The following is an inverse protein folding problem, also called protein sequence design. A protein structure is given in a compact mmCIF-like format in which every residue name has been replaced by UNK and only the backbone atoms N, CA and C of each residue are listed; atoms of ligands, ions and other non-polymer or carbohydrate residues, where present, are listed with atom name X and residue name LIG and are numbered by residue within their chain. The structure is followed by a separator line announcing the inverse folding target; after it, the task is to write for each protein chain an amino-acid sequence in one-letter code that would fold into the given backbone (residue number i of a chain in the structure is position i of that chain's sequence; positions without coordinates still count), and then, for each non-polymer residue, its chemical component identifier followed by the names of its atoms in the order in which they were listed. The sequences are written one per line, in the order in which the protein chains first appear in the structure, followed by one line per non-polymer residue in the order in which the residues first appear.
data_IF_325391640489
#
_entry.id   IF_325391640489
#
_cell.length_a   1.000
_cell.length_b   1.000
_cell.length_c   1.000
_cell.angle_alpha   90.00
_cell.angle_beta   90.00
_cell.angle_gamma   90.00
#
_symmetry.space_group_name_H-M   'P 1'
#
loop_
_entity.id
_entity.type
_entity.pdbx_description
1 polymer ?
#
# COMPACT_ATOMS: atom_id res chain seq x y z
N UNK A 1 2.54 40.53 -23.34
CA UNK A 1 1.38 40.18 -21.82
C UNK A 1 2.26 39.54 -20.93
N UNK A 2 2.44 39.92 -20.03
CA UNK A 2 2.96 40.03 -18.56
C UNK A 2 2.43 38.80 -17.70
N UNK A 3 2.58 37.91 -17.48
CA UNK A 3 1.78 36.83 -16.24
C UNK A 3 2.20 36.94 -15.07
N UNK A 4 1.92 37.56 -13.90
CA UNK A 4 2.42 37.41 -12.92
C UNK A 4 3.09 36.18 -12.35
N UNK A 5 4.49 36.01 -11.54
CA UNK A 5 4.82 35.00 -11.18
C UNK A 5 4.93 33.95 -12.41
N UNK A 6 5.31 34.22 -13.10
CA UNK A 6 5.60 32.81 -14.45
C UNK A 6 7.01 33.59 -15.40
N UNK A 7 7.65 32.68 -15.60
CA UNK A 7 8.36 32.94 -16.51
C UNK A 7 8.71 31.54 -17.98
N UNK A 8 9.02 32.26 -19.38
CA UNK A 8 9.01 31.04 -20.06
C UNK A 8 10.45 31.02 -19.95
N UNK A 9 10.61 29.19 -20.04
CA UNK A 9 12.00 28.56 -20.27
C UNK A 9 12.29 27.55 -21.19
N UNK A 10 12.38 27.36 -22.44
CA UNK A 10 12.48 26.77 -23.52
C UNK A 10 10.90 26.86 -24.20
N UNK A 11 10.27 25.71 -24.05
CA UNK A 11 8.72 25.36 -24.86
C UNK A 11 7.78 25.22 -23.42
N UNK A 12 8.32 25.57 -22.11
CA UNK A 12 7.65 25.12 -21.04
C UNK A 12 7.46 26.70 -20.35
N UNK A 13 6.10 27.13 -19.54
CA UNK A 13 6.11 28.32 -18.50
C UNK A 13 6.75 27.28 -17.31
N UNK A 14 7.14 28.45 -16.61
CA UNK A 14 7.21 28.15 -14.64
C UNK A 14 6.70 29.00 -14.48
N UNK A 15 6.12 28.77 -13.03
CA UNK A 15 5.85 29.63 -12.23
C UNK A 15 6.83 29.60 -10.72
N UNK A 16 6.88 31.39 -10.75
CA UNK A 16 8.00 31.09 -9.74
C UNK A 16 7.54 32.26 -8.78
N UNK A 17 7.85 31.89 -7.55
CA UNK A 17 7.54 33.00 -6.54
C UNK A 17 8.05 32.98 -5.61
N UNK A 18 8.73 33.89 -4.96
CA UNK A 18 9.38 34.21 -3.47
C UNK A 18 8.51 34.05 -2.72
N UNK A 19 9.07 32.81 -1.57
CA UNK A 19 8.25 32.38 -0.39
C UNK A 19 8.67 33.49 0.81
N UNK A 20 7.49 34.24 1.29
CA UNK A 20 7.76 35.25 2.64
C UNK A 20 8.70 34.96 3.64
N UNK A 21 9.14 35.85 4.16
CA UNK A 21 10.16 35.40 5.18
C UNK A 21 9.74 35.02 6.41
N UNK A 22 8.79 34.97 6.85
CA UNK A 22 7.99 34.79 8.18
C UNK A 22 8.02 33.56 7.83
N UNK A 23 7.55 32.88 6.40
CA UNK A 23 7.29 31.46 6.46
C UNK A 23 9.16 30.37 5.73
N UNK A 24 9.90 31.11 5.54
CA UNK A 24 10.83 30.68 5.18
C UNK A 24 11.58 29.14 6.51
N UNK A 25 11.01 29.40 7.67
CA UNK A 25 11.52 28.20 8.80
C UNK A 25 10.55 26.85 7.95
N UNK A 26 9.27 27.16 7.49
CA UNK A 26 8.74 26.07 7.05
C UNK A 26 9.50 25.27 5.76
N UNK A 27 9.98 25.80 4.88
CA UNK A 27 10.74 25.30 3.83
C UNK A 27 12.10 25.15 3.74
N UNK A 28 12.45 24.03 3.61
CA UNK A 28 13.96 23.33 3.79
C UNK A 28 15.20 24.09 2.91
N UNK A 29 15.45 25.52 3.55
CA UNK A 29 16.14 26.17 2.61
C UNK A 29 15.95 27.16 1.26
N UNK A 30 14.68 26.47 0.65
CA UNK A 30 14.03 27.04 -0.17
C UNK A 30 13.94 28.69 -0.26
N UNK A 31 14.09 29.27 -1.22
CA UNK A 31 13.70 31.08 -0.92
C UNK A 31 12.50 31.20 -2.15
N UNK A 32 12.33 30.36 -2.99
CA UNK A 32 11.55 30.46 -4.13
C UNK A 32 10.64 29.23 -4.42
N UNK A 33 9.39 29.16 -4.76
CA UNK A 33 8.77 28.12 -5.07
C UNK A 33 8.96 28.02 -6.93
N UNK A 34 9.45 27.07 -7.55
CA UNK A 34 9.49 26.93 -8.63
C UNK A 34 8.76 25.33 -9.27
N UNK A 35 7.46 25.28 -10.10
CA UNK A 35 6.55 24.46 -10.68
C UNK A 35 6.87 24.87 -12.38
N UNK A 36 7.08 23.82 -12.90
CA UNK A 36 7.10 23.48 -14.16
C UNK A 36 5.26 23.39 -14.65
N UNK A 37 5.32 24.00 -15.27
CA UNK A 37 3.66 23.85 -15.89
C UNK A 37 3.09 23.56 -16.80
N UNK A 38 4.57 22.73 -17.34
CA UNK A 38 4.50 21.47 -18.31
C UNK A 38 3.21 21.97 -19.76
N UNK A 39 2.98 23.38 -19.99
CA UNK A 39 2.34 23.81 -21.14
C UNK A 39 2.85 25.55 -21.72
N UNK A 40 2.83 25.51 -22.70
CA UNK A 40 3.16 26.82 -23.98
C UNK A 40 1.98 27.52 -23.64
N UNK A 41 0.81 27.10 -23.55
CA UNK A 41 -0.54 27.66 -24.18
C UNK A 41 -0.73 28.85 -23.30
N UNK A 42 -0.80 29.95 -23.36
CA UNK A 42 -0.47 31.35 -22.89
C UNK A 42 -2.48 31.23 -22.14
N UNK A 43 -3.38 30.83 -22.42
CA UNK A 43 -4.43 31.04 -21.37
C UNK A 43 -4.86 29.41 -20.18
N UNK A 44 -4.00 28.23 -20.49
CA UNK A 44 -3.79 27.20 -19.91
C UNK A 44 -2.76 27.70 -18.63
N UNK A 45 -1.68 28.63 -19.44
CA UNK A 45 -0.85 29.13 -17.88
C UNK A 45 -1.49 30.00 -17.60
N UNK A 46 -2.09 31.29 -17.68
CA UNK A 46 -2.93 32.32 -16.78
C UNK A 46 -3.28 31.71 -15.73
N UNK A 47 -4.66 30.44 -16.52
CA UNK A 47 -5.56 30.00 -15.41
C UNK A 47 -4.78 28.85 -14.30
N UNK A 48 -3.32 28.49 -14.76
CA UNK A 48 -2.48 27.22 -13.57
C UNK A 48 -1.75 28.64 -12.92
N UNK A 49 -1.18 29.39 -13.43
CA UNK A 49 -0.32 30.35 -12.34
C UNK A 49 -1.59 31.48 -11.20
N UNK A 50 -3.17 31.61 -11.53
CA UNK A 50 -3.78 31.94 -10.94
C UNK A 50 -4.19 30.93 -10.03
N UNK A 51 -4.40 29.71 -10.27
CA UNK A 51 -4.60 28.84 -9.66
C UNK A 51 -3.47 28.43 -8.23
N UNK A 52 -2.58 27.70 -8.66
CA UNK A 52 -1.53 27.64 -7.92
C UNK A 52 -1.26 28.98 -6.89
N UNK A 53 -1.65 30.04 -7.34
CA UNK A 53 -1.14 31.70 -6.64
C UNK A 53 -2.05 31.36 -5.47
N UNK A 54 -3.89 31.32 -5.95
CA UNK A 54 -4.19 30.83 -5.04
C UNK A 54 -4.57 29.98 -3.90
N UNK A 55 -3.51 28.74 -4.25
CA UNK A 55 -3.40 27.79 -3.38
C UNK A 55 -2.62 28.23 -2.44
N UNK A 56 -1.40 28.60 -2.81
CA UNK A 56 -0.06 28.74 -1.85
C UNK A 56 -0.13 30.02 -1.20
N UNK A 57 -1.29 31.29 -1.04
CA UNK A 57 -1.96 32.12 -0.60
C UNK A 57 -2.61 31.54 0.41
N UNK A 58 -3.40 30.35 0.28
CA UNK A 58 -4.32 29.24 1.41
C UNK A 58 -3.57 29.13 2.25
N UNK A 59 -2.24 28.34 1.87
CA UNK A 59 -0.94 27.59 2.66
C UNK A 59 -0.45 28.83 3.32
N UNK A 60 -0.09 29.88 3.01
CA UNK A 60 0.60 30.32 3.38
C UNK A 60 -0.45 31.03 4.68
N UNK A 61 -1.54 31.76 4.78
CA UNK A 61 -2.15 32.20 5.41
C UNK A 61 -2.81 31.40 6.57
N UNK A 62 -2.92 30.14 6.20
CA UNK A 62 -2.73 28.77 7.46
C UNK A 62 -1.44 29.05 8.13
N UNK A 63 -0.49 28.80 7.70
CA UNK A 63 0.64 28.85 7.75
C UNK A 63 1.00 30.12 9.13
N UNK A 64 0.64 31.01 8.28
CA UNK A 64 0.49 32.50 9.54
C UNK A 64 -0.52 32.03 11.05
N UNK A 65 -1.70 32.09 10.55
CA UNK A 65 -2.54 31.44 11.30
C UNK A 65 -1.80 30.69 12.61
N UNK A 66 -1.39 29.71 12.48
CA UNK A 66 -0.69 28.24 12.97
C UNK A 66 0.82 29.17 13.67
N UNK A 67 0.87 30.33 13.80
CA UNK A 67 2.01 30.96 14.63
C UNK A 67 2.54 30.73 16.01
N UNK A 68 1.15 29.38 16.53
CA UNK A 68 1.74 28.73 17.94
C UNK A 68 1.42 27.47 17.20
N UNK A 69 2.95 26.92 17.62
CA UNK A 69 2.98 25.90 16.84
C UNK A 69 2.69 24.29 16.68
N UNK A 70 1.14 24.36 16.95
CA UNK A 70 0.50 22.78 17.49
C UNK A 70 -0.34 22.63 16.05
N UNK A 71 0.88 21.24 15.20
CA UNK A 71 0.21 20.69 14.51
C UNK A 71 -1.23 20.46 14.07
N UNK A 72 -1.96 20.67 13.34
CA UNK A 72 -3.72 20.97 13.28
C UNK A 72 -4.71 19.69 13.41
N UNK A 73 -3.37 18.82 13.44
CA UNK A 73 -4.36 16.92 13.69
C UNK A 73 -4.30 17.14 15.39
N UNK A 74 -3.63 18.18 16.01
CA UNK A 74 -3.02 17.52 17.49
C UNK A 74 -5.00 18.21 18.04
N UNK A 75 -5.74 18.89 17.34
CA UNK A 75 -7.09 19.25 18.19
C UNK A 75 -8.14 18.56 17.04
N UNK A 76 -7.88 18.10 16.49
CA UNK A 76 -8.77 16.94 15.40
C UNK A 76 -9.69 16.35 16.60
N UNK A 77 -10.53 16.81 17.04
CA UNK A 77 -10.97 15.84 17.39
C UNK A 77 -12.16 15.23 16.90
N UNK A 78 -11.94 13.81 16.38
CA UNK A 78 -12.65 12.54 15.73
C UNK A 78 -13.83 12.15 16.85
N UNK A 79 -15.35 13.00 16.86
CA UNK A 79 -16.03 12.27 17.41
C UNK A 79 -16.86 11.00 17.25
N UNK A 80 -17.08 10.47 18.43
CA UNK A 80 -16.78 8.99 19.02
C UNK A 80 -15.66 7.54 18.27
N UNK A 81 -14.41 8.36 18.13
CA UNK A 81 -13.07 7.85 17.70
C UNK A 81 -12.96 6.66 18.70
N UNK A 82 -12.87 5.21 17.81
CA UNK A 82 -13.48 4.21 18.84
C UNK A 82 -14.13 3.62 19.10
N UNK A 83 -15.22 4.17 19.10
CA UNK A 83 -17.19 3.90 19.17
C UNK A 83 -17.70 3.04 18.54
N UNK A 84 -16.91 2.40 17.34
CA UNK A 84 -17.03 1.91 16.25
C UNK A 84 -15.94 0.50 16.39
N UNK A 85 -14.92 0.63 17.92
CA UNK A 85 -14.17 -0.43 17.54
C UNK A 85 -14.33 -1.22 18.71
N UNK A 86 -14.85 -2.49 17.66
CA UNK A 86 -15.64 -3.92 18.29
C UNK A 86 -13.66 -4.66 18.59
N UNK A 87 -13.81 -4.80 20.05
CA UNK A 87 -12.81 -6.13 20.43
C UNK A 87 -13.31 -7.26 19.42
N UNK A 88 -12.20 -7.68 18.76
CA UNK A 88 -12.06 -8.73 18.16
C UNK A 88 -11.45 -10.11 19.14
N UNK A 89 -12.35 -10.99 18.74
CA UNK A 89 -11.97 -12.32 19.65
C UNK A 89 -11.11 -13.23 18.89
N UNK A 90 -10.05 -13.83 19.93
CA UNK A 90 -9.12 -14.50 19.21
C UNK A 90 -10.19 -16.07 19.28
N UNK A 91 -9.75 -16.61 18.13
CA UNK A 91 -10.48 -18.45 18.31
C UNK A 91 -9.45 -19.03 19.52
N UNK A 92 -10.53 -19.54 19.99
CA UNK A 92 -10.11 -20.82 21.04
C UNK A 92 -9.28 -21.58 20.38
N UNK A 93 -8.50 -23.15 20.90
CA UNK A 93 -8.55 -24.31 20.31
C UNK A 93 -8.86 -25.20 19.75
N UNK A 94 -10.41 -25.01 20.82
CA UNK A 94 -11.63 -26.14 20.26
C UNK A 94 -11.82 -25.84 18.71
N UNK A 95 -12.27 -24.27 18.43
CA UNK A 95 -12.98 -23.77 17.54
C UNK A 95 -12.00 -23.69 16.32
N UNK A 96 -10.27 -23.77 16.42
CA UNK A 96 -9.23 -24.25 15.53
C UNK A 96 -9.13 -25.19 15.14
N UNK A 97 -9.58 -25.64 15.50
CA UNK A 97 -9.17 -27.47 15.68
C UNK A 97 -10.49 -27.86 14.35
N UNK A 98 -11.59 -27.25 15.30
CA UNK A 98 -13.31 -27.39 14.16
C UNK A 98 -12.76 -26.92 12.92
N UNK A 99 -11.49 -25.41 12.98
CA UNK A 99 -11.77 -25.16 11.45
C UNK A 99 -11.05 -26.07 10.70
N UNK A 100 -9.87 -26.36 11.16
CA UNK A 100 -8.95 -27.26 10.54
C UNK A 100 -9.50 -28.58 10.13
N UNK A 101 -10.16 -28.91 10.75
CA UNK A 101 -11.17 -30.22 10.24
C UNK A 101 -12.04 -29.95 8.78
N UNK A 102 -12.24 -28.36 9.12
CA UNK A 102 -12.91 -28.36 8.17
C UNK A 102 -12.61 -27.97 6.67
N UNK A 103 -11.40 -27.39 6.92
CA UNK A 103 -10.42 -27.29 6.43
C UNK A 103 -10.05 -28.37 5.13
N UNK A 104 -9.70 -29.47 6.11
CA UNK A 104 -9.27 -30.78 5.11
C UNK A 104 -10.27 -31.60 4.93
N UNK A 105 -11.53 -31.06 5.35
CA UNK A 105 -12.67 -32.02 4.89
C UNK A 105 -13.07 -31.37 3.52
N UNK A 106 -13.33 -30.29 3.48
CA UNK A 106 -13.59 -29.90 2.09
C UNK A 106 -12.23 -29.96 0.64
N UNK A 107 -11.15 -29.40 1.11
CA UNK A 107 -9.96 -29.72 0.61
C UNK A 107 -9.77 -29.21 -0.75
N UNK A 108 -10.19 -27.66 -0.81
CA UNK A 108 -10.52 -26.54 -1.98
C UNK A 108 -9.39 -25.58 -1.83
N UNK A 109 -8.87 -24.59 -2.82
CA UNK A 109 -8.37 -23.33 -3.07
C UNK A 109 -8.72 -22.76 -1.55
N UNK A 110 -10.13 -22.16 -1.41
CA UNK A 110 -10.06 -21.37 -0.34
C UNK A 110 -9.58 -21.87 0.80
N UNK A 111 -9.93 -23.61 1.25
CA UNK A 111 -9.34 -24.34 2.49
C UNK A 111 -7.79 -24.41 2.58
N UNK A 112 -7.43 -24.64 1.26
CA UNK A 112 -5.96 -23.74 0.97
C UNK A 112 -5.13 -22.41 1.82
N UNK A 113 -5.97 -21.54 1.05
CA UNK A 113 -5.13 -20.37 1.58
C UNK A 113 -5.31 -20.23 2.93
N UNK A 114 -6.78 -20.57 3.84
CA UNK A 114 -7.17 -20.12 5.16
C UNK A 114 -5.77 -21.11 6.12
N UNK A 115 -5.72 -22.56 5.54
CA UNK A 115 -4.90 -23.07 6.29
C UNK A 115 -3.29 -22.29 6.59
N UNK A 116 -3.10 -21.83 5.13
CA UNK A 116 -1.60 -21.10 5.13
C UNK A 116 -1.82 -20.16 5.97
N UNK A 117 -2.88 -18.97 6.15
CA UNK A 117 -3.02 -18.25 6.85
C UNK A 117 -3.13 -18.64 8.28
N UNK A 118 -3.40 -19.74 8.76
CA UNK A 118 -3.69 -20.50 10.51
C UNK A 118 -2.27 -19.79 10.94
N UNK A 119 -1.05 -20.51 10.37
CA UNK A 119 -0.03 -20.95 10.84
C UNK A 119 1.29 -20.06 10.51
N UNK A 120 1.10 -19.51 9.42
CA UNK A 120 1.86 -17.93 8.61
C UNK A 120 1.74 -16.88 9.61
N UNK A 121 0.71 -16.60 10.04
CA UNK A 121 0.09 -14.85 10.27
C UNK A 121 0.15 -14.16 9.32
N UNK A 122 -0.06 -14.58 7.70
CA UNK A 122 0.41 -13.77 6.94
C UNK A 122 -0.66 -12.89 6.36
N UNK A 123 -0.51 -11.96 5.88
CA UNK A 123 -1.35 -10.81 5.35
C UNK A 123 -2.34 -11.91 4.15
N UNK A 124 -3.87 -11.70 3.77
CA UNK A 124 -4.07 -12.25 2.77
C UNK A 124 -3.71 -12.26 1.41
N UNK A 125 -3.60 -11.03 1.45
CA UNK A 125 -2.66 -10.13 0.02
C UNK A 125 -1.55 -10.73 -0.16
N UNK A 126 -0.66 -11.11 0.71
CA UNK A 126 0.34 -11.91 1.23
C UNK A 126 0.07 -13.54 0.32
N UNK A 127 -0.39 -14.36 0.66
CA UNK A 127 -1.09 -15.56 0.40
C UNK A 127 -1.41 -15.72 -0.79
N UNK A 128 -2.07 -14.82 -1.20
CA UNK A 128 -2.90 -14.97 -2.62
C UNK A 128 -2.25 -14.19 -4.02
N UNK A 129 -1.13 -14.02 -3.57
CA UNK A 129 -0.21 -13.77 -4.45
C UNK A 129 1.34 -14.31 -4.34
N UNK A 130 1.15 -15.63 -3.97
CA UNK A 130 2.03 -16.31 -3.75
C UNK A 130 2.16 -17.19 -5.23
N UNK A 131 3.73 -17.48 -5.81
CA UNK A 131 4.01 -17.69 -6.77
C UNK A 131 4.35 -19.81 -6.22
N UNK A 132 4.19 -20.45 -7.23
CA UNK A 132 4.16 -22.11 -6.66
C UNK A 132 6.06 -22.45 -6.24
N UNK A 133 6.48 -21.78 -6.58
CA UNK A 133 8.10 -21.22 -6.72
C UNK A 133 8.64 -20.74 -4.82
N UNK A 134 7.77 -20.02 -4.41
CA UNK A 134 7.34 -19.68 -3.06
C UNK A 134 7.61 -21.04 -2.02
N UNK A 135 6.67 -22.03 -2.36
CA UNK A 135 6.72 -22.85 -1.33
C UNK A 135 7.63 -23.90 -1.97
N UNK A 136 8.74 -23.78 -0.82
CA UNK A 136 9.74 -24.46 -0.65
C UNK A 136 9.91 -25.88 -0.03
N UNK A 137 9.02 -27.31 -0.64
CA UNK A 137 8.61 -28.40 0.09
C UNK A 137 9.79 -29.26 -0.12
N UNK A 138 10.61 -29.32 -0.74
CA UNK A 138 11.98 -30.34 -1.30
C UNK A 138 13.38 -30.10 -0.09
N UNK A 139 13.14 -29.53 1.19
CA UNK A 139 13.99 -28.82 1.51
C UNK A 139 13.90 -29.88 3.29
N UNK A 140 14.52 -29.98 4.02
CA UNK A 140 14.89 -30.63 5.53
C UNK A 140 13.91 -29.49 6.39
N UNK A 141 13.96 -27.95 6.18
CA UNK A 141 12.77 -27.77 6.85
C UNK A 141 11.91 -26.94 5.38
N UNK A 142 10.91 -27.34 5.29
CA UNK A 142 10.06 -26.64 4.51
C UNK A 142 9.29 -25.40 4.66
N UNK A 143 9.74 -24.96 3.95
CA UNK A 143 9.08 -22.72 3.98
C UNK A 143 8.37 -21.91 2.72
N UNK A 144 7.50 -21.28 2.90
CA UNK A 144 7.03 -19.98 2.47
C UNK A 144 8.16 -18.94 2.29
N UNK A 145 8.49 -18.74 0.93
CA UNK A 145 9.41 -17.63 0.84
C UNK A 145 8.46 -15.81 0.62
N UNK A 146 7.67 -15.64 1.33
CA UNK A 146 7.01 -13.92 1.21
C UNK A 146 8.30 -13.15 0.48
N UNK A 147 7.85 -12.97 -0.47
CA UNK A 147 8.67 -11.92 -1.56
C UNK A 147 7.79 -10.89 -2.39
N UNK A 148 8.72 -9.63 -2.97
CA UNK A 148 7.77 -8.95 -3.94
C UNK A 148 8.14 -9.83 -5.37
N UNK A 149 6.77 -9.89 -6.24
CA UNK A 149 6.78 -10.27 -7.32
C UNK A 149 6.07 -9.21 -7.91
N UNK A 150 6.09 -9.46 -9.61
CA UNK A 150 5.56 -8.10 -10.63
C UNK A 150 4.36 -7.95 -10.54
N UNK A 151 3.48 -9.33 -10.22
CA UNK A 151 2.05 -9.12 -9.99
C UNK A 151 1.22 -8.45 -8.17
N UNK A 152 2.50 -8.59 -7.25
CA UNK A 152 2.62 -8.22 -6.15
C UNK A 152 3.28 -8.17 -5.46
N UNK A 153 3.43 -6.30 -5.19
CA UNK A 153 4.42 -5.53 -4.40
C UNK A 153 4.09 -5.69 -2.88
N UNK A 154 5.03 -5.54 -2.15
CA UNK A 154 5.24 -5.62 -0.64
C UNK A 154 5.16 -4.59 -0.15
N UNK A 155 4.46 -4.29 1.04
CA UNK A 155 3.85 -3.26 1.16
C UNK A 155 5.60 -2.57 2.37
N UNK A 156 6.24 -2.96 2.48
CA UNK A 156 7.84 -2.34 3.17
C UNK A 156 9.00 -3.94 2.96
N UNK A 157 9.84 -3.58 3.18
CA UNK A 157 10.71 -4.53 2.94
C UNK A 157 11.09 -5.18 4.01
N UNK A 158 10.77 -4.87 5.07
CA UNK A 158 10.75 -5.77 6.17
C UNK A 158 9.41 -6.99 6.13
N UNK A 159 8.57 -6.95 4.99
CA UNK A 159 7.77 -7.72 5.00
C UNK A 159 8.08 -9.19 4.38
N UNK A 160 9.40 -9.05 3.38
CA UNK A 160 10.45 -10.12 2.99
C UNK A 160 10.71 -10.58 3.83
N UNK A 161 10.41 -12.11 4.15
CA UNK A 161 10.79 -13.16 4.94
C UNK A 161 10.52 -14.82 4.43
N UNK A 162 11.41 -15.81 4.67
CA UNK A 162 10.90 -16.92 4.81
C UNK A 162 10.12 -17.65 6.12
N UNK A 163 8.98 -18.07 5.87
CA UNK A 163 8.24 -18.73 6.85
C UNK A 163 8.12 -20.22 7.08
N UNK A 164 8.69 -20.82 8.32
CA UNK A 164 8.24 -22.38 8.22
C UNK A 164 6.91 -22.99 7.95
N UNK A 165 6.98 -23.44 6.93
CA UNK A 165 5.74 -24.72 6.50
C UNK A 165 5.15 -25.49 8.21
N UNK A 166 4.66 -25.43 9.13
CA UNK A 166 4.19 -26.33 10.40
C UNK A 166 2.95 -26.58 10.20
N UNK A 167 2.72 -27.68 10.83
CA UNK A 167 1.27 -27.76 11.11
C UNK A 167 -0.08 -28.08 9.63
N UNK A 168 -0.55 -27.54 9.65
CA UNK A 168 -1.62 -27.14 8.66
C UNK A 168 -1.79 -26.55 7.47
N UNK A 169 -0.49 -25.54 7.51
CA UNK A 169 0.04 -25.00 6.77
C UNK A 169 0.95 -25.55 5.49
N UNK A 170 1.83 -26.44 6.49
CA UNK A 170 2.29 -27.68 5.89
C UNK A 170 1.38 -28.56 4.55
N UNK A 171 0.23 -28.77 5.54
CA UNK A 171 -0.70 -29.61 4.49
C UNK A 171 -1.11 -29.32 3.51
N UNK A 172 -1.55 -28.17 3.52
CA UNK A 172 -1.82 -27.49 2.41
C UNK A 172 -1.05 -27.06 1.42
N UNK A 173 0.25 -26.43 1.97
CA UNK A 173 1.76 -26.42 0.45
C UNK A 173 1.45 -27.37 -0.12
N UNK A 174 1.78 -28.53 0.67
CA UNK A 174 1.40 -29.92 -0.37
C UNK A 174 0.11 -29.68 -1.48
N UNK A 175 -0.58 -29.70 -0.92
CA UNK A 175 -1.99 -29.85 -2.10
C UNK A 175 -2.16 -28.63 -2.94
N UNK A 176 -1.78 -27.68 -2.34
CA UNK A 176 -1.58 -26.39 -3.70
C UNK A 176 -0.62 -27.21 -4.69
N UNK A 177 0.58 -27.53 -4.55
CA UNK A 177 1.61 -27.72 -4.90
C UNK A 177 1.18 -29.24 -5.91
N UNK A 178 0.50 -30.37 -5.30
CA UNK A 178 0.05 -31.63 -5.84
C UNK A 178 -1.03 -31.11 -7.49
N UNK A 179 -2.31 -30.65 -6.95
CA UNK A 179 -3.08 -29.65 -7.91
C UNK A 179 -2.75 -28.88 -8.72
N UNK A 180 -1.60 -28.58 -8.35
CA UNK A 180 -1.09 -27.35 -9.56
C UNK A 180 -1.01 -27.97 -11.36
N UNK A 181 -1.62 -27.25 -11.97
CA UNK A 181 -1.81 -27.63 -13.31
C UNK A 181 0.03 -27.52 -13.93
N UNK A 182 0.17 -28.46 -15.36
CA UNK A 182 1.55 -28.29 -16.32
C UNK A 182 1.73 -26.43 -16.31
N UNK A 183 2.56 -26.13 -15.78
CA UNK A 183 3.03 -24.35 -16.58
C UNK A 183 2.15 -23.50 -15.71
N UNK A 184 1.28 -24.23 -14.39
CA UNK A 184 0.94 -22.70 -13.29
C UNK A 184 2.12 -22.27 -12.76
N UNK A 185 1.97 -21.01 -12.67
CA UNK A 185 2.64 -20.10 -12.11
C UNK A 185 2.46 -19.81 -10.10
N UNK A 186 1.02 -19.55 -10.17
CA UNK A 186 0.18 -18.92 -8.94
C UNK A 186 -0.12 -19.83 -8.51
N UNK A 187 0.00 -19.89 -7.09
CA UNK A 187 -0.61 -20.94 -5.75
C UNK A 187 -2.03 -20.74 -5.98
N UNK A 188 -2.14 -19.39 -6.15
CA UNK A 188 -4.15 -19.01 -6.52
C UNK A 188 -3.99 -18.38 -7.37
N UNK A 189 -4.45 -19.07 -8.92
CA UNK A 189 -5.01 -18.60 -9.89
C UNK A 189 -6.02 -18.04 -9.99
N UNK A 190 -6.88 -18.69 -8.81
CA UNK A 190 -8.21 -17.21 -8.88
C UNK A 190 -8.49 -16.55 -8.53
N UNK A 191 -7.20 -15.14 -7.89
CA UNK A 191 -7.15 -14.28 -7.42
C UNK A 191 -5.56 -13.63 -8.26
N UNK A 192 -5.14 -14.36 -8.58
CA UNK A 192 -3.64 -13.59 -8.76
C UNK A 192 -3.15 -14.48 -10.45
N UNK A 193 -3.10 -13.37 -11.50
CA UNK A 193 -2.71 -13.50 -12.66
C UNK A 193 -1.10 -12.52 -13.12
N UNK A 194 -0.77 -12.83 -14.27
CA UNK A 194 0.71 -11.83 -14.56
C UNK A 194 0.50 -10.40 -14.58
N UNK A 195 -0.42 -9.47 -14.33
CA UNK A 195 -0.48 -8.69 -14.25
C UNK A 195 -1.05 -8.11 -12.96
N UNK A 196 -1.31 -8.79 -12.07
CA UNK A 196 -2.07 -8.26 -10.47
C UNK A 196 -2.53 -9.48 -9.63
N UNK A 197 -3.02 -8.85 -8.83
CA UNK A 197 -3.14 -10.35 -7.79
C UNK A 197 -4.43 -9.27 -7.02
N UNK A 198 -5.61 -9.83 -6.85
CA UNK A 198 -6.91 -9.32 -6.22
C UNK A 198 -7.55 -9.18 -5.09
N UNK A 199 -6.44 -8.97 -4.19
CA UNK A 199 -6.94 -9.74 -2.99
C UNK A 199 -7.99 -9.25 -2.12
N UNK A 200 -8.81 -8.25 -2.34
CA UNK A 200 -9.81 -7.86 -1.82
C UNK A 200 -11.00 -8.74 -2.71
N UNK A 201 -10.56 -9.40 -3.71
CA UNK A 201 -11.81 -10.28 -3.84
C UNK A 201 -11.77 -11.88 -3.32
N UNK A 202 -10.73 -12.11 -1.98
CA UNK A 202 -10.76 -13.38 -1.87
C UNK A 202 -11.24 -13.64 -0.33
#
# INVERSE_FOLDING_TARGET
MHIRYAYSRGNNYYYQRKIPRDLLRHYAGSSHIKINLKTDDLKKVTKHVSMINTQYESIWASLRKDQDNANSFIKLRIPGLGGDTKKRKTFDSIQLSALIHECKNKDDDVRWLLALQIDLGCRLAEVTGLALSDLRLNVGLPYVSIQPHPWRVLMTNSSKRNVPLVGVSLWAAYKIVESAKRRQLYAFPRYTNGGQCKANSA
#
